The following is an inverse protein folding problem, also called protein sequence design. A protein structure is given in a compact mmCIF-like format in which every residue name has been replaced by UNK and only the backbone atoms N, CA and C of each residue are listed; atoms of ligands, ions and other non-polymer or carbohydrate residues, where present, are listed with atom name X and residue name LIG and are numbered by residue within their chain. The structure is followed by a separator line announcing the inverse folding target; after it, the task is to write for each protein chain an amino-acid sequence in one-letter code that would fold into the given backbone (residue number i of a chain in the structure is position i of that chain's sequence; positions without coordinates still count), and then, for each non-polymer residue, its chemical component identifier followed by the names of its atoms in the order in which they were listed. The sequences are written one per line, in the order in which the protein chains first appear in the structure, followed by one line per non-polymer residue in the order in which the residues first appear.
data_IF_721987428977
#
_entry.id   IF_721987428977
#
_cell.length_a   1.000
_cell.length_b   1.000
_cell.length_c   1.000
_cell.angle_alpha   90.00
_cell.angle_beta   90.00
_cell.angle_gamma   90.00
#
_symmetry.space_group_name_H-M   'P 1'
#
loop_
_entity.id
_entity.type
_entity.pdbx_description
1 polymer ?
#
# COMPACT_ATOMS: atom_id res chain seq x y z
N UNK A 1 37.66 0.13 2.47
CA UNK A 1 37.23 -0.19 0.94
C UNK A 1 35.96 -1.98 1.93
N UNK A 2 36.03 -2.27 2.82
CA UNK A 2 35.28 -3.37 3.14
C UNK A 2 33.98 -2.95 3.88
N UNK A 3 34.02 -1.48 4.55
CA UNK A 3 32.77 -0.97 5.43
C UNK A 3 31.92 -0.32 4.13
N UNK A 4 32.10 0.00 2.76
CA UNK A 4 30.58 0.25 1.78
C UNK A 4 29.71 0.06 1.89
N UNK A 5 30.80 -1.75 1.18
CA UNK A 5 29.70 -3.34 0.99
C UNK A 5 29.13 -3.30 1.89
N UNK A 6 29.43 -3.29 2.92
CA UNK A 6 28.12 -4.13 4.15
C UNK A 6 26.89 -2.89 4.47
N UNK A 7 26.89 -1.56 4.18
CA UNK A 7 25.96 -1.00 4.01
C UNK A 7 25.35 -1.29 2.69
N UNK A 8 25.62 -1.19 1.62
CA UNK A 8 25.15 -1.93 -0.07
C UNK A 8 24.23 -3.06 0.71
N UNK A 9 24.85 -4.32 0.81
CA UNK A 9 24.09 -5.43 1.49
C UNK A 9 23.05 -5.12 2.55
N UNK A 10 23.24 -4.67 3.25
CA UNK A 10 22.20 -4.05 4.31
C UNK A 10 20.72 -3.63 3.32
N UNK A 11 21.27 -2.37 2.88
CA UNK A 11 20.26 -1.68 1.89
C UNK A 11 19.29 -2.63 0.72
N UNK A 12 20.22 -3.44 0.21
CA UNK A 12 19.65 -4.44 -1.00
C UNK A 12 19.07 -5.52 -0.47
N UNK A 13 19.23 -6.08 0.80
CA UNK A 13 18.78 -6.74 1.64
C UNK A 13 17.16 -6.27 2.41
N UNK A 14 17.15 -5.19 2.85
CA UNK A 14 15.99 -4.46 3.32
C UNK A 14 15.00 -4.46 2.41
N UNK A 15 15.54 -3.93 0.83
CA UNK A 15 14.60 -3.84 -0.47
C UNK A 15 14.04 -4.81 -0.86
N UNK A 16 14.53 -6.17 -0.89
CA UNK A 16 14.34 -7.66 -1.18
C UNK A 16 13.41 -8.25 -0.14
N UNK A 17 13.57 -7.44 1.06
CA UNK A 17 12.29 -8.37 2.03
C UNK A 17 11.27 -7.74 2.04
N UNK A 18 10.94 -6.73 1.81
CA UNK A 18 9.10 -5.84 2.17
C UNK A 18 8.67 -6.63 0.98
N UNK A 19 9.02 -6.61 -0.23
CA UNK A 19 8.53 -6.48 -1.91
C UNK A 19 9.34 -7.19 -2.67
N UNK A 20 10.50 -8.13 -2.14
CA UNK A 20 10.35 -9.56 -3.31
C UNK A 20 9.33 -10.88 -3.10
N UNK A 21 8.44 -11.30 -3.93
CA UNK A 21 8.51 -12.56 -4.26
C UNK A 21 9.31 -13.35 -4.34
N UNK A 22 10.11 -14.25 -3.81
CA UNK A 22 10.75 -15.31 -4.38
C UNK A 22 10.09 -16.32 -4.40
N UNK A 23 10.06 -16.87 -5.97
CA UNK A 23 9.21 -17.93 -6.69
C UNK A 23 10.29 -19.34 -6.34
N UNK A 24 11.30 -19.49 -5.33
CA UNK A 24 12.58 -20.19 -5.50
C UNK A 24 12.52 -21.06 -4.06
N UNK A 25 11.80 -22.36 -4.15
CA UNK A 25 11.59 -23.10 -3.45
C UNK A 25 12.91 -24.34 -2.17
N UNK A 26 14.21 -23.73 -2.86
CA UNK A 26 15.73 -24.24 -2.33
C UNK A 26 16.27 -23.20 -1.30
N UNK A 27 15.10 -21.70 -1.02
CA UNK A 27 16.34 -20.83 0.03
C UNK A 27 15.04 -21.03 0.98
N UNK A 28 14.13 -21.71 1.57
CA UNK A 28 13.73 -21.83 2.43
C UNK A 28 14.32 -22.46 4.09
N UNK A 29 15.58 -23.42 3.59
CA UNK A 29 16.30 -23.85 4.59
C UNK A 29 17.90 -23.44 5.35
N UNK A 30 17.63 -21.84 4.86
CA UNK A 30 19.23 -21.27 5.35
C UNK A 30 18.63 -19.77 6.29
N UNK A 31 17.61 -19.78 6.50
CA UNK A 31 17.04 -18.57 7.52
C UNK A 31 16.61 -19.16 8.63
N UNK A 32 17.03 -19.86 9.33
CA UNK A 32 16.06 -20.22 10.85
C UNK A 32 16.62 -19.39 12.06
N UNK A 33 17.20 -18.36 11.99
CA UNK A 33 17.78 -17.76 13.24
C UNK A 33 17.48 -16.18 13.37
N UNK A 34 16.60 -15.77 12.81
CA UNK A 34 16.36 -14.56 13.06
C UNK A 34 14.72 -14.82 13.29
N UNK A 35 14.03 -14.73 14.29
CA UNK A 35 12.45 -14.76 14.58
C UNK A 35 12.02 -13.61 14.98
N UNK A 36 11.94 -12.29 14.08
CA UNK A 36 11.23 -11.62 13.86
C UNK A 36 9.93 -12.52 12.95
N UNK A 37 8.68 -12.55 13.74
CA UNK A 37 7.56 -13.19 13.37
C UNK A 37 6.98 -12.36 12.15
N UNK A 38 7.75 -11.82 11.15
CA UNK A 38 7.15 -10.37 10.32
C UNK A 38 6.95 -11.11 8.79
N UNK A 39 6.10 -12.48 8.90
CA UNK A 39 5.09 -12.59 7.61
C UNK A 39 4.37 -13.36 8.25
N UNK A 40 3.37 -12.61 9.23
CA UNK A 40 2.02 -13.76 9.68
C UNK A 40 1.35 -13.53 8.50
N UNK A 41 0.93 -14.90 7.43
CA UNK A 41 0.25 -14.56 6.48
C UNK A 41 -0.76 -13.80 6.74
N UNK A 42 -0.80 -12.09 5.95
CA UNK A 42 -2.09 -11.47 5.99
C UNK A 42 -3.35 -12.33 6.17
N UNK A 43 -3.96 -12.38 6.46
CA UNK A 43 -5.12 -13.28 6.14
C UNK A 43 -6.22 -12.27 5.49
N UNK A 44 -6.45 -12.03 4.25
CA UNK A 44 -6.60 -11.31 3.51
C UNK A 44 -8.44 -11.44 4.23
N UNK A 45 -8.63 -10.84 4.83
CA UNK A 45 -10.05 -10.69 6.05
C UNK A 45 -10.63 -9.83 4.43
N UNK A 46 -11.37 -10.64 4.07
CA UNK A 46 -12.35 -10.04 3.03
C UNK A 46 -13.24 -8.61 3.27
N UNK A 47 -13.34 -8.06 4.89
CA UNK A 47 -13.58 -6.80 5.08
C UNK A 47 -13.12 -6.06 6.08
N UNK A 48 -12.07 -5.79 5.06
CA UNK A 48 -11.49 -4.11 5.16
C UNK A 48 -12.31 -3.48 5.20
N UNK A 49 -11.65 -1.94 6.35
CA UNK A 49 -12.77 -0.41 6.21
C UNK A 49 -11.90 0.12 5.26
N UNK A 50 -12.58 0.86 4.42
CA UNK A 50 -12.09 1.57 3.21
C UNK A 50 -11.55 3.01 4.16
N UNK A 51 -12.46 3.98 5.41
CA UNK A 51 -11.52 4.17 6.60
C UNK A 51 -10.16 4.01 6.83
N UNK A 52 -9.94 3.12 7.32
CA UNK A 52 -8.69 2.39 7.81
C UNK A 52 -7.71 2.48 6.95
N UNK A 53 -8.03 1.71 5.69
CA UNK A 53 -7.41 1.68 4.39
C UNK A 53 -6.37 2.75 3.63
N UNK A 54 -7.74 3.78 3.94
CA UNK A 54 -7.09 5.17 3.74
C UNK A 54 -5.90 5.93 4.61
N UNK A 55 -6.07 5.73 5.71
CA UNK A 55 -4.97 6.47 6.42
C UNK A 55 -3.77 5.20 6.47
N UNK A 56 -3.85 4.10 6.49
CA UNK A 56 -2.61 3.21 6.24
C UNK A 56 -1.99 3.76 4.86
N UNK A 57 -3.27 4.31 3.87
CA UNK A 57 -2.33 4.80 2.08
C UNK A 57 -1.73 5.76 2.49
N UNK A 58 -2.31 6.98 3.17
CA UNK A 58 -1.87 8.08 3.50
C UNK A 58 -0.37 8.24 4.42
N UNK A 59 -0.61 7.18 5.62
CA UNK A 59 0.88 6.37 5.86
C UNK A 59 2.00 5.99 4.88
N UNK A 60 1.47 5.29 4.12
CA UNK A 60 2.86 4.80 2.72
C UNK A 60 3.22 6.06 1.85
N UNK A 61 1.86 6.74 1.60
CA UNK A 61 1.85 7.82 0.37
C UNK A 61 3.12 9.42 1.15
N UNK A 62 2.91 9.24 2.25
CA UNK A 62 3.57 10.40 3.14
C UNK A 62 4.96 10.08 3.56
N UNK A 63 5.34 8.61 4.09
CA UNK A 63 6.81 8.28 4.56
C UNK A 63 7.36 7.51 3.11
N UNK A 64 6.97 6.46 2.59
CA UNK A 64 7.41 5.66 1.40
C UNK A 64 7.74 6.53 -0.31
N UNK A 65 6.80 6.93 -0.20
CA UNK A 65 6.43 7.31 -1.48
C UNK A 65 7.81 8.51 -1.86
N UNK A 66 8.44 9.49 -1.22
CA UNK A 66 9.61 11.07 -1.03
C UNK A 66 10.80 9.69 -1.53
N UNK A 67 10.94 8.22 -0.27
CA UNK A 67 11.74 7.63 -0.49
C UNK A 67 12.02 6.72 -1.88
N UNK A 68 10.85 6.39 -2.19
CA UNK A 68 11.37 5.93 -3.35
C UNK A 68 11.07 7.08 -4.97
N UNK A 69 11.03 7.85 -5.10
CA UNK A 69 10.99 9.36 -5.72
C UNK A 69 12.89 9.26 -5.96
N UNK A 70 13.49 9.86 -4.94
CA UNK A 70 14.64 10.33 -4.24
C UNK A 70 15.43 8.99 -5.56
N UNK A 71 15.10 7.61 -5.01
CA UNK A 71 15.97 6.15 -6.07
C UNK A 71 15.41 6.15 -6.83
N UNK A 72 14.36 6.59 -7.52
CA UNK A 72 13.75 6.75 -8.42
C UNK A 72 13.34 4.81 -9.14
N UNK A 73 12.87 4.34 -7.92
CA UNK A 73 12.86 2.92 -8.03
C UNK A 73 11.10 2.39 -7.76
N UNK A 74 10.49 2.39 -8.45
CA UNK A 74 9.27 1.73 -8.44
C UNK A 74 9.09 0.68 -7.40
N UNK A 75 7.65 0.72 -6.92
CA UNK A 75 7.48 -0.41 -5.79
C UNK A 75 6.81 -1.89 -6.99
N UNK A 76 7.76 -2.75 -6.19
CA UNK A 76 7.55 -4.09 -6.71
C UNK A 76 6.11 -4.43 -7.06
N UNK A 77 5.84 -5.48 -7.69
CA UNK A 77 4.66 -5.71 -7.90
C UNK A 77 4.18 -6.85 -6.85
N UNK A 78 5.11 -7.71 -6.32
CA UNK A 78 5.45 -8.30 -5.32
C UNK A 78 4.41 -7.79 -3.61
N UNK A 79 4.72 -6.50 -4.08
CA UNK A 79 4.73 -5.51 -2.35
C UNK A 79 3.54 -5.61 -1.84
N UNK A 80 3.08 -6.12 -0.83
CA UNK A 80 1.83 -5.82 -0.02
C UNK A 80 1.51 -4.46 0.35
N UNK A 81 2.01 -3.59 0.52
CA UNK A 81 2.47 -1.98 0.33
C UNK A 81 2.35 -1.42 -0.80
N UNK A 82 1.93 -2.43 -2.40
CA UNK A 82 2.14 -1.41 -3.58
C UNK A 82 0.59 -1.05 -3.58
N UNK A 83 0.45 0.41 -3.61
CA UNK A 83 -0.85 0.42 -3.52
C UNK A 83 -1.74 0.73 -4.66
N UNK A 84 -0.98 0.30 -5.41
CA UNK A 84 -2.00 0.13 -7.00
C UNK A 84 -2.27 -1.73 -6.95
N UNK A 85 -2.32 -2.42 -5.84
CA UNK A 85 -3.12 -3.73 -5.50
C UNK A 85 -3.97 -3.56 -4.66
N UNK A 86 -4.23 -2.18 -3.78
CA UNK A 86 -5.39 -2.02 -2.76
C UNK A 86 -6.48 -2.11 -3.50
N UNK A 87 -7.20 -2.89 -3.04
CA UNK A 87 -8.90 -3.17 -3.22
C UNK A 87 -9.58 -1.70 -3.40
N UNK A 88 -9.27 -0.75 -2.88
CA UNK A 88 -9.60 0.48 -3.20
C UNK A 88 -8.89 1.42 -3.77
N UNK A 89 -8.08 1.24 -4.48
CA UNK A 89 -6.93 1.89 -4.96
C UNK A 89 -7.93 2.87 -6.03
N UNK A 90 -9.01 2.23 -6.79
CA UNK A 90 -9.74 2.97 -7.99
C UNK A 90 -10.69 3.95 -7.32
N UNK A 91 -11.12 3.88 -6.03
CA UNK A 91 -12.41 4.74 -5.05
C UNK A 91 -11.34 5.56 -4.65
N UNK A 92 -9.83 5.52 -4.00
CA UNK A 92 -8.94 6.52 -3.29
C UNK A 92 -8.68 7.11 -4.78
N UNK A 93 -8.53 7.11 -5.62
CA UNK A 93 -8.50 7.75 -7.17
C UNK A 93 -9.57 8.65 -7.56
N UNK A 94 -11.19 8.17 -7.30
CA UNK A 94 -12.10 8.64 -7.48
C UNK A 94 -12.45 9.75 -6.29
N UNK A 95 -11.65 9.75 -5.30
CA UNK A 95 -11.74 10.77 -4.28
C UNK A 95 -10.65 12.11 -4.71
N UNK A 96 -11.42 12.70 -4.16
CA UNK A 96 -11.41 14.53 -4.89
C UNK A 96 -11.44 15.23 -3.42
N UNK A 97 -10.10 15.68 -2.55
CA UNK A 97 -10.76 16.93 -1.48
C UNK A 97 -10.48 18.18 -2.34
N UNK A 98 -11.76 19.04 -2.40
CA UNK A 98 -12.13 20.54 -2.96
C UNK A 98 -11.24 21.41 -2.22
N UNK A 99 -10.95 22.98 -2.33
CA UNK A 99 -10.01 23.79 -2.14
C UNK A 99 -11.24 24.51 -0.94
N UNK A 100 -12.30 23.94 -0.41
CA UNK A 100 -13.06 24.38 0.05
C UNK A 100 -13.29 23.36 1.43
N UNK A 101 -12.44 22.30 1.35
CA UNK A 101 -12.76 20.88 2.36
C UNK A 101 -13.67 20.16 2.31
N UNK A 102 -15.20 20.36 1.16
CA UNK A 102 -15.62 19.51 0.76
C UNK A 102 -14.89 17.90 0.02
N UNK A 103 -15.30 16.70 -0.30
CA UNK A 103 -15.07 16.06 -0.72
C UNK A 103 -16.11 15.86 -1.71
N UNK A 104 -15.29 15.30 -2.85
CA UNK A 104 -16.30 15.27 -4.12
C UNK A 104 -15.22 14.04 -4.91
N UNK A 105 -16.70 13.03 -5.46
CA UNK A 105 -15.99 11.84 -6.15
C UNK A 105 -16.31 12.31 -7.42
N UNK A 106 -14.93 11.84 -8.00
CA UNK A 106 -14.92 12.11 -9.12
C UNK A 106 -15.57 11.17 -10.63
N UNK A 107 -15.89 9.77 -10.06
CA UNK A 107 -16.91 8.87 -10.66
C UNK A 107 -18.22 8.89 -11.18
N UNK A 108 -18.90 10.12 -10.37
CA UNK A 108 -20.54 10.82 -10.61
C UNK A 108 -20.06 11.98 -9.88
N UNK A 109 -19.53 13.02 -9.82
CA UNK A 109 -19.36 14.19 -9.38
C UNK A 109 -20.18 14.92 -7.99
N UNK A 110 -20.48 14.21 -7.47
CA UNK A 110 -21.67 13.91 -6.10
C UNK A 110 -20.07 15.09 -4.98
N UNK A 111 -20.96 15.85 -4.35
CA UNK A 111 -19.98 16.55 -3.35
C UNK A 111 -20.20 16.21 -1.91
N UNK A 112 -19.72 16.28 -1.05
CA UNK A 112 -19.93 15.67 0.41
C UNK A 112 -19.18 16.42 1.34
N UNK A 113 -19.90 16.96 2.60
CA UNK A 113 -19.16 17.82 3.63
C UNK A 113 -18.41 17.00 4.43
N UNK A 114 -18.14 15.39 4.73
CA UNK A 114 -16.85 15.13 5.47
C UNK A 114 -16.88 13.71 4.66
N UNK A 115 -15.21 13.17 4.96
CA UNK A 115 -14.97 12.46 4.22
C UNK A 115 -15.56 10.78 4.24
N UNK A 116 -16.25 10.36 5.62
CA UNK A 116 -17.16 9.78 6.09
C UNK A 116 -18.20 9.51 4.90
N UNK A 117 -19.01 10.61 5.05
CA UNK A 117 -20.48 10.66 3.95
C UNK A 117 -19.61 9.81 2.30
N UNK A 118 -18.20 10.15 1.92
CA UNK A 118 -18.11 10.33 0.44
C UNK A 118 -17.61 8.59 0.59
N UNK A 119 -17.11 7.73 1.61
CA UNK A 119 -16.84 6.60 1.98
C UNK A 119 -18.45 5.80 2.05
N UNK A 120 -19.48 5.95 2.29
CA UNK A 120 -20.35 5.53 2.81
C UNK A 120 -21.25 5.27 1.01
N UNK A 121 -21.28 6.53 0.53
CA UNK A 121 -21.09 7.06 -1.26
C UNK A 121 -20.79 5.76 -1.80
N UNK A 122 -19.46 5.43 -1.72
CA UNK A 122 -18.84 4.22 -2.34
C UNK A 122 -19.18 3.37 -1.80
N UNK A 123 -19.64 2.45 -0.99
CA UNK A 123 -19.99 1.43 -0.38
C UNK A 123 -20.84 1.47 -0.77
N UNK A 124 -22.15 2.42 -1.36
CA UNK A 124 -23.91 2.31 -1.60
C UNK A 124 -23.60 2.22 -3.48
N UNK A 125 -23.01 3.43 -3.99
CA UNK A 125 -23.19 3.26 -5.35
C UNK A 125 -22.35 3.35 -6.43
N UNK A 126 -21.17 2.80 -5.71
CA UNK A 126 -19.59 2.47 -6.70
C UNK A 126 -19.03 1.03 -5.63
N UNK A 127 -19.69 0.05 -6.01
CA UNK A 127 -18.95 -1.26 -5.22
C UNK A 127 -18.42 -1.88 -6.27
N UNK A 128 -18.83 -2.21 -7.62
CA UNK A 128 -18.15 -1.97 -8.67
C UNK A 128 -16.28 -1.96 -8.80
N UNK A 129 -16.51 -0.78 -8.46
CA UNK A 129 -14.88 -0.05 -8.27
C UNK A 129 -13.85 -0.72 -7.25
N UNK A 130 -14.75 -1.51 -6.02
CA UNK A 130 -13.90 -2.13 -5.36
C UNK A 130 -13.42 -3.38 -5.97
N UNK A 131 -11.92 -3.93 -5.84
CA UNK A 131 -11.19 -5.39 -6.18
C UNK A 131 -11.57 -6.36 -4.96
N UNK A 132 -12.47 -7.59 -5.30
CA UNK A 132 -12.50 -8.92 -4.57
C UNK A 132 -11.53 -9.70 -4.90
#
# INVERSE_FOLDING_TARGET
MKLINIIYMLWVSFSHTICGKTKNDNLKKKLFLLNLPFASAVNKERNCSLARSSLVRNLLLQEFNPIYKRYGVEVPRGCVFNLKQSMYNALEEKKLETSNGFWKCDACGKKFYTEEHIYKHFYSKHQDLIKH
#
